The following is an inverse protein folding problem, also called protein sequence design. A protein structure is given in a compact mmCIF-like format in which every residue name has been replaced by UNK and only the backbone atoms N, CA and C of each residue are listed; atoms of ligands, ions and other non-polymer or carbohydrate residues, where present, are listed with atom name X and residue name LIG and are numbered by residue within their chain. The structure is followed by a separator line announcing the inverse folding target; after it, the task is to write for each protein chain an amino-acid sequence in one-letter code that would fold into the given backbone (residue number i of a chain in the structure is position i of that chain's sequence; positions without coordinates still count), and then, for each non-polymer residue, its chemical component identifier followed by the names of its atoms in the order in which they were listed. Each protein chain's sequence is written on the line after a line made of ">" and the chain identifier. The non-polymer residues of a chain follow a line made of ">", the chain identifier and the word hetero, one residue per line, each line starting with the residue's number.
data_IF_783765745089
#
_entry.id   IF_783765745089
#
_cell.length_a   1.000
_cell.length_b   1.000
_cell.length_c   1.000
_cell.angle_alpha   90.00
_cell.angle_beta   90.00
_cell.angle_gamma   90.00
#
_symmetry.space_group_name_H-M   'P 1'
#
loop_
_entity.id
_entity.type
_entity.pdbx_description
1 polymer ?
#
# COMPACT_ATOMS: atom_id res chain seq x y z
N UNK A 1 -2.28 28.66 9.66
CA UNK A 1 -2.70 29.13 8.60
C UNK A 1 -2.80 28.04 7.52
N UNK A 2 -3.45 27.72 6.89
CA UNK A 2 -3.14 26.98 5.32
C UNK A 2 -4.34 26.48 4.82
N UNK A 3 -5.34 27.29 4.18
CA UNK A 3 -6.42 27.58 4.01
C UNK A 3 -6.91 27.78 2.51
N UNK A 4 -6.00 27.48 1.50
CA UNK A 4 -6.25 27.05 0.07
C UNK A 4 -5.42 26.13 -0.81
N UNK A 5 -4.92 24.78 0.10
CA UNK A 5 -4.87 23.47 -0.83
C UNK A 5 -6.16 23.35 -2.02
N UNK A 6 -5.79 23.36 -3.24
CA UNK A 6 -6.31 22.27 -3.75
C UNK A 6 -6.58 21.13 -3.75
N UNK A 7 -7.56 20.60 -4.21
CA UNK A 7 -7.57 19.28 -4.00
C UNK A 7 -6.66 17.85 -4.08
N UNK A 8 -5.77 18.48 -5.30
CA UNK A 8 -4.82 17.69 -5.75
C UNK A 8 -2.69 17.99 -4.72
N UNK A 9 -3.52 19.48 -4.35
CA UNK A 9 -1.88 19.26 -3.16
C UNK A 9 -2.38 18.70 -1.89
N UNK A 10 -3.48 18.55 -1.90
CA UNK A 10 -4.23 17.78 -0.64
C UNK A 10 -3.94 16.54 -0.68
N UNK A 11 -4.03 15.83 -2.15
CA UNK A 11 -3.91 14.55 -2.16
C UNK A 11 -2.60 14.12 -2.29
N UNK A 12 -1.73 14.73 -2.70
CA UNK A 12 -0.04 14.81 -3.04
C UNK A 12 0.80 14.91 -1.61
N UNK A 13 -0.03 15.40 -0.63
CA UNK A 13 0.95 15.76 0.83
C UNK A 13 0.42 14.93 1.76
N UNK A 14 -0.62 13.94 1.33
CA UNK A 14 -1.26 13.15 2.52
C UNK A 14 -1.07 11.66 1.43
N UNK A 15 -0.77 11.79 0.18
CA UNK A 15 -0.09 10.52 -0.73
C UNK A 15 1.19 10.22 -0.01
N UNK A 16 2.16 11.25 -0.62
CA UNK A 16 3.22 10.88 0.33
C UNK A 16 3.85 10.78 1.80
N UNK A 17 3.01 11.80 2.27
CA UNK A 17 2.84 11.17 3.80
C UNK A 17 2.47 9.42 4.27
N UNK A 18 1.52 9.09 3.61
CA UNK A 18 1.66 7.89 3.90
C UNK A 18 1.97 6.71 3.48
N UNK A 19 2.26 6.83 2.30
CA UNK A 19 3.21 6.19 1.26
C UNK A 19 4.54 6.06 1.88
N UNK A 20 5.31 6.95 2.31
CA UNK A 20 6.36 6.73 3.07
C UNK A 20 6.54 6.15 4.45
N UNK A 21 5.24 7.06 4.92
CA UNK A 21 5.20 5.75 6.56
C UNK A 21 4.46 4.47 6.33
N UNK A 22 4.37 3.92 5.22
CA UNK A 22 4.20 2.89 4.85
C UNK A 22 5.19 2.14 4.14
N UNK A 23 6.24 2.45 3.77
CA UNK A 23 7.12 2.09 3.33
C UNK A 23 8.24 2.05 4.69
N UNK A 24 8.26 2.64 5.41
CA UNK A 24 9.26 2.65 6.69
C UNK A 24 8.62 1.59 7.36
N UNK A 25 7.59 1.10 7.65
CA UNK A 25 6.53 -0.16 8.21
C UNK A 25 7.18 -1.27 7.65
N UNK A 26 7.34 -1.55 6.06
CA UNK A 26 7.46 -2.65 5.22
C UNK A 26 9.06 -2.99 5.75
N UNK A 27 9.98 -1.66 5.70
CA UNK A 27 10.91 -1.43 6.35
C UNK A 27 11.40 -2.36 7.48
N UNK A 28 10.79 -2.15 8.47
CA UNK A 28 10.57 -2.43 9.81
C UNK A 28 10.28 -3.78 9.56
N UNK A 29 9.62 -4.38 8.80
CA UNK A 29 9.14 -5.48 8.70
C UNK A 29 10.70 -6.77 8.23
N UNK A 30 10.99 -5.55 7.30
CA UNK A 30 12.29 -6.75 6.42
C UNK A 30 13.09 -6.96 7.05
N UNK A 31 13.40 -5.75 8.26
CA UNK A 31 14.02 -6.37 9.01
C UNK A 31 14.41 -7.41 10.13
N UNK A 32 13.25 -7.55 10.21
CA UNK A 32 12.87 -8.98 11.19
C UNK A 32 13.17 -10.23 10.57
N UNK A 33 13.59 -9.98 9.32
CA UNK A 33 14.60 -10.99 8.17
C UNK A 33 16.03 -11.30 9.07
N UNK A 34 16.65 -11.21 9.82
CA UNK A 34 17.71 -10.76 10.51
C UNK A 34 18.14 -11.86 11.20
N UNK A 35 19.12 -12.17 11.82
CA UNK A 35 19.70 -12.94 12.31
C UNK A 35 19.32 -12.86 13.70
N UNK A 36 18.60 -11.52 14.35
CA UNK A 36 18.31 -11.57 15.53
C UNK A 36 17.03 -12.50 15.53
N UNK A 37 16.17 -12.95 14.54
CA UNK A 37 14.89 -13.24 14.91
C UNK A 37 14.88 -14.38 14.31
N UNK A 38 14.18 -15.88 14.91
CA UNK A 38 14.26 -16.69 13.68
C UNK A 38 12.45 -16.78 13.82
N UNK A 39 12.52 -17.16 12.56
CA UNK A 39 11.13 -16.74 11.44
C UNK A 39 11.02 -18.12 10.50
N UNK A 40 10.15 -19.03 10.92
CA UNK A 40 9.97 -20.26 9.72
C UNK A 40 10.07 -19.64 8.41
N UNK A 41 10.40 -20.36 7.45
CA UNK A 41 9.70 -19.94 6.15
C UNK A 41 7.94 -20.04 5.65
N UNK A 42 7.61 -20.69 6.06
CA UNK A 42 5.82 -20.53 6.29
C UNK A 42 5.61 -19.03 6.89
N UNK A 43 6.22 -18.32 8.11
CA UNK A 43 5.54 -17.40 8.41
C UNK A 43 6.30 -15.98 7.42
N UNK A 44 7.37 -15.83 7.19
CA UNK A 44 7.74 -15.49 5.78
C UNK A 44 6.82 -15.15 5.10
N UNK A 45 6.57 -15.97 4.47
CA UNK A 45 5.98 -16.19 3.07
C UNK A 45 4.08 -15.67 3.67
N UNK A 46 3.74 -15.81 4.86
CA UNK A 46 2.65 -15.43 5.26
C UNK A 46 2.49 -13.84 5.19
N UNK A 47 3.96 -13.27 6.05
CA UNK A 47 3.76 -12.27 6.06
C UNK A 47 3.77 -10.97 4.63
N UNK A 48 4.60 -11.67 3.62
CA UNK A 48 4.69 -11.32 2.36
C UNK A 48 3.60 -11.38 1.80
N UNK A 49 2.75 -12.29 2.07
CA UNK A 49 1.55 -12.51 1.07
C UNK A 49 0.70 -11.88 1.91
N UNK A 50 0.22 -11.34 3.23
CA UNK A 50 -0.54 -10.23 3.60
C UNK A 50 0.28 -9.02 3.24
N UNK A 51 1.39 -8.87 3.34
CA UNK A 51 1.71 -7.18 2.29
C UNK A 51 1.24 -7.22 0.94
N UNK A 52 1.49 -7.91 0.15
CA UNK A 52 1.25 -8.24 -1.42
C UNK A 52 -0.34 -7.93 -1.73
N UNK A 53 -1.35 -8.49 -0.52
CA UNK A 53 -2.66 -8.30 -0.42
C UNK A 53 -3.06 -7.21 -0.34
N UNK A 54 -2.74 -6.69 0.32
CA UNK A 54 -2.36 -5.10 0.66
C UNK A 54 -2.35 -4.23 -0.27
N UNK A 55 -1.19 -4.17 -0.92
CA UNK A 55 -0.52 -3.58 -1.95
C UNK A 55 -1.80 -3.99 -3.52
N UNK A 56 -2.27 -5.11 -3.65
CA UNK A 56 -3.34 -5.44 -4.27
C UNK A 56 -4.24 -4.59 -4.45
N UNK A 57 -5.32 -4.85 -3.42
CA UNK A 57 -6.01 -3.66 -2.58
C UNK A 57 -6.15 -2.33 -3.02
N UNK A 58 -4.70 -1.67 -3.02
CA UNK A 58 -4.67 0.07 -3.28
C UNK A 58 -4.57 0.00 -5.13
N UNK A 59 -3.88 -0.86 -5.39
CA UNK A 59 -3.28 -1.02 -6.92
C UNK A 59 -5.16 -1.05 -7.34
N UNK A 60 -5.86 -2.11 -6.58
CA UNK A 60 -7.88 -2.54 -7.33
C UNK A 60 -8.44 -1.06 -7.15
N UNK A 61 -8.17 -0.29 -6.06
CA UNK A 61 -8.85 1.11 -5.65
C UNK A 61 -7.98 2.06 -7.10
N UNK A 62 -7.46 2.01 -6.79
CA UNK A 62 -6.59 3.26 -8.13
C UNK A 62 -6.81 2.67 -9.35
N UNK A 63 -6.73 1.70 -9.69
CA UNK A 63 -7.43 1.05 -10.91
C UNK A 63 -9.21 1.15 -11.12
N UNK A 64 -10.13 0.74 -10.04
CA UNK A 64 -11.17 0.60 -10.25
C UNK A 64 -11.66 1.77 -10.68
N UNK A 65 -10.99 3.41 -10.20
CA UNK A 65 -11.60 4.59 -10.73
C UNK A 65 -11.45 4.24 -12.17
N UNK A 66 -10.23 3.67 -13.34
CA UNK A 66 -10.42 4.00 -14.70
C UNK A 66 -11.46 2.88 -15.16
N UNK A 67 -11.93 2.19 -14.62
CA UNK A 67 -13.01 1.20 -15.62
C UNK A 67 -14.29 1.62 -15.65
N UNK A 68 -14.67 2.31 -16.89
CA UNK A 68 -15.88 1.96 -17.04
C UNK A 68 -16.95 0.85 -16.59
N UNK A 69 -17.81 0.93 -16.41
CA UNK A 69 -18.84 -0.31 -16.11
C UNK A 69 -18.55 -1.18 -17.26
N UNK A 70 -18.52 -2.25 -16.79
CA UNK A 70 -18.73 -3.59 -17.57
C UNK A 70 -19.93 -3.60 -18.14
N UNK A 71 -20.89 -2.96 -19.02
CA UNK A 71 -21.62 -3.24 -19.87
C UNK A 71 -21.18 -4.75 -20.44
N UNK A 72 -21.92 -5.79 -19.69
CA UNK A 72 -21.99 -7.06 -20.92
C UNK A 72 -22.98 -6.85 -21.86
N UNK A 73 -22.75 -6.54 -23.24
CA UNK A 73 -24.22 -6.99 -24.08
C UNK A 73 -24.11 -8.33 -24.96
N UNK A 74 -24.98 -9.12 -24.87
CA UNK A 74 -25.21 -9.97 -25.42
C UNK A 74 -25.07 -10.27 -26.96
#
# INVERSE_FOLDING_TARGET
>A
MAENESKSDKFKRLASKRVTSAISKIDLIGKLSSSAYESTPEEAEKIINALQASVDKVKAAFTKQKSPESSFEL
#
